data_IF_844513032683
#
_entry.id   IF_844513032683
#
_cell.length_a   1.000
_cell.length_b   1.000
_cell.length_c   1.000
_cell.angle_alpha   90.00
_cell.angle_beta   90.00
_cell.angle_gamma   90.00
#
_symmetry.space_group_name_H-M   'P 1'
#
loop_
_entity.id
_entity.type
_entity.pdbx_description
1 polymer ?
#
# COMPACT_ATOMS: atom_id res chain seq x y z
N UNK A 1 0.01 -31.98 -12.51
CA UNK A 1 -0.80 -30.40 -11.56
C UNK A 1 -0.05 -29.42 -12.05
N UNK A 2 0.21 -28.30 -12.55
CA UNK A 2 1.24 -27.22 -12.62
C UNK A 2 1.58 -26.53 -11.31
N UNK A 3 1.84 -26.20 -10.80
CA UNK A 3 2.42 -25.44 -9.79
C UNK A 3 2.34 -24.07 -10.52
N UNK A 4 1.67 -23.34 -10.32
CA UNK A 4 1.57 -21.90 -10.29
C UNK A 4 2.62 -21.34 -9.58
N UNK A 5 3.75 -21.30 -10.71
CA UNK A 5 4.85 -20.26 -9.50
C UNK A 5 3.82 -19.17 -9.49
N UNK A 6 3.65 -18.69 -8.52
CA UNK A 6 3.42 -17.42 -7.95
C UNK A 6 4.70 -16.34 -7.57
N UNK A 7 5.26 -16.05 -8.79
CA UNK A 7 6.54 -15.61 -8.84
C UNK A 7 5.91 -13.75 -8.26
N UNK A 8 5.98 -13.51 -7.09
CA UNK A 8 5.77 -12.43 -6.13
C UNK A 8 7.01 -10.91 -7.00
N UNK A 9 6.17 -10.60 -7.50
CA UNK A 9 6.59 -8.98 -7.90
C UNK A 9 7.45 -8.65 -7.17
N UNK A 10 8.80 -8.28 -7.59
CA UNK A 10 9.84 -7.84 -7.31
C UNK A 10 9.85 -6.26 -6.93
N UNK A 11 9.88 -6.08 -5.91
CA UNK A 11 9.54 -4.61 -5.31
C UNK A 11 10.53 -3.75 -4.55
N UNK A 12 11.16 -2.74 -5.40
CA UNK A 12 12.34 -2.28 -4.37
C UNK A 12 12.20 -1.53 -3.23
N UNK A 13 13.23 -2.47 -2.17
CA UNK A 13 13.43 -1.93 -0.68
C UNK A 13 12.91 -0.47 -0.12
N UNK A 14 13.53 0.71 -1.35
CA UNK A 14 13.29 1.56 -1.12
C UNK A 14 11.87 2.23 -1.06
N UNK A 15 11.68 1.75 -1.70
CA UNK A 15 9.65 1.86 -2.48
C UNK A 15 9.03 1.56 -1.12
N UNK A 16 9.08 0.44 -0.57
CA UNK A 16 8.53 -0.12 0.65
C UNK A 16 9.30 0.85 1.78
N UNK A 17 10.31 1.17 2.08
CA UNK A 17 10.89 2.03 2.95
C UNK A 17 9.92 3.36 3.00
N UNK A 18 9.77 4.23 1.67
CA UNK A 18 9.45 5.47 1.87
C UNK A 18 7.92 5.37 2.04
N UNK A 19 7.47 4.60 1.47
CA UNK A 19 5.57 4.00 1.94
C UNK A 19 5.80 4.10 3.24
N UNK A 20 6.76 3.36 3.91
CA UNK A 20 6.52 3.19 5.53
C UNK A 20 7.01 4.62 6.41
N UNK A 21 7.81 5.08 5.48
CA UNK A 21 8.31 6.48 6.33
C UNK A 21 7.00 7.30 6.53
N UNK A 22 6.23 7.48 5.21
CA UNK A 22 5.35 8.15 4.92
C UNK A 22 4.35 8.34 6.22
N UNK A 23 3.91 6.56 6.37
CA UNK A 23 3.10 5.94 7.63
C UNK A 23 3.52 7.17 8.31
N UNK A 24 4.61 6.57 8.88
CA UNK A 24 5.43 7.21 10.70
C UNK A 24 5.25 8.07 10.59
N UNK A 25 5.48 8.94 9.76
CA UNK A 25 5.17 10.67 9.79
C UNK A 25 3.87 11.53 9.66
N UNK A 26 2.64 10.61 9.54
CA UNK A 26 1.80 10.87 9.47
C UNK A 26 1.34 11.72 8.14
N UNK A 27 2.37 11.30 7.43
CA UNK A 27 2.32 12.41 5.94
C UNK A 27 1.64 11.67 4.66
N UNK A 28 -0.19 11.78 5.36
CA UNK A 28 -1.17 10.75 4.28
C UNK A 28 -1.47 11.67 2.90
N UNK A 29 -0.53 13.11 2.66
CA UNK A 29 -0.53 13.72 0.95
C UNK A 29 0.33 12.64 0.14
N UNK A 30 1.69 12.23 1.39
CA UNK A 30 2.99 11.79 0.42
C UNK A 30 2.57 10.32 0.16
N UNK A 31 2.05 9.52 1.32
CA UNK A 31 1.31 8.60 1.20
C UNK A 31 0.85 8.48 -0.35
N UNK A 32 -0.21 8.82 -0.26
CA UNK A 32 -1.28 8.98 -1.68
C UNK A 32 -0.13 9.51 -2.84
N UNK A 33 0.21 10.16 -2.38
CA UNK A 33 1.63 9.99 -3.90
C UNK A 33 2.35 8.84 -4.16
N UNK A 34 2.84 8.10 -3.55
CA UNK A 34 3.45 6.56 -3.68
C UNK A 34 2.41 5.89 -4.03
N UNK A 35 1.20 5.99 -3.43
CA UNK A 35 0.49 4.79 -3.70
C UNK A 35 0.01 5.06 -5.41
N UNK A 36 -0.52 6.21 -5.94
CA UNK A 36 -0.65 6.59 -7.21
C UNK A 36 0.52 6.65 -8.22
N UNK A 37 1.83 6.43 -7.52
CA UNK A 37 2.67 6.19 -8.57
C UNK A 37 3.03 4.93 -8.72
N UNK A 38 3.22 3.98 -7.37
CA UNK A 38 3.41 2.35 -7.36
C UNK A 38 2.19 1.75 -8.53
N UNK A 39 0.43 2.55 -8.48
CA UNK A 39 -0.26 2.22 -9.23
C UNK A 39 -0.22 2.07 -10.34
N UNK A 40 0.84 3.43 -10.96
CA UNK A 40 0.78 3.42 -11.93
C UNK A 40 1.97 2.63 -12.85
N UNK A 41 2.71 2.14 -12.16
CA UNK A 41 4.11 1.41 -12.54
C UNK A 41 3.73 -0.19 -12.43
N UNK A 42 2.89 -0.15 -11.25
CA UNK A 42 2.25 -1.67 -11.16
C UNK A 42 0.50 -1.91 -11.59
N UNK A 43 0.11 -2.93 -11.39
CA UNK A 43 -1.41 -3.39 -11.27
C UNK A 43 -1.91 -3.07 -9.84
N UNK A 44 -2.76 -2.41 -9.63
CA UNK A 44 -3.52 -2.43 -8.56
C UNK A 44 -3.84 -3.95 -7.63
N UNK A 45 -3.80 -5.00 -8.41
CA UNK A 45 -3.89 -6.07 -7.88
C UNK A 45 -2.60 -6.44 -7.44
N UNK A 46 -1.30 -5.86 -7.81
CA UNK A 46 0.34 -6.07 -7.01
C UNK A 46 0.28 -4.91 -5.86
N UNK A 47 -0.94 -3.83 -6.04
CA UNK A 47 -0.54 -2.64 -4.52
C UNK A 47 -1.29 -3.46 -4.08
N UNK A 48 -2.79 -4.39 -3.82
CA UNK A 48 -3.01 -4.92 -3.00
C UNK A 48 -2.54 -6.16 -2.19
N UNK A 49 -1.77 -7.02 -3.18
CA UNK A 49 -0.57 -7.99 -2.20
C UNK A 49 0.13 -6.90 -1.56
N UNK A 50 1.47 -5.87 -2.06
CA UNK A 50 2.53 -5.59 -1.08
C UNK A 50 1.77 -4.91 -0.15
N UNK A 51 0.97 -4.35 -0.11
CA UNK A 51 -0.23 -3.39 1.09
C UNK A 51 -0.21 -5.10 1.97
N UNK A 52 -0.82 -5.37 1.67
CA UNK A 52 -1.71 -6.75 2.29
C UNK A 52 -0.70 -7.50 3.33
N UNK A 53 0.44 -7.73 2.25
CA UNK A 53 1.88 -8.94 2.85
C UNK A 53 2.70 -8.13 3.06
N UNK A 54 3.07 -7.14 3.18
CA UNK A 54 4.20 -6.34 3.31
C UNK A 54 4.48 -5.02 4.03
N UNK A 55 3.05 -4.08 3.83
CA UNK A 55 3.13 -2.66 4.85
C UNK A 55 2.71 -2.64 5.72
N UNK A 56 1.01 -3.37 5.41
CA UNK A 56 0.21 -3.46 7.03
C UNK A 56 0.74 -4.49 8.00
N UNK A 57 1.17 -5.26 7.85
CA UNK A 57 2.20 -6.83 9.03
C UNK A 57 3.14 -5.73 9.62
N UNK A 58 4.40 -4.43 9.48
CA UNK A 58 4.83 -3.94 10.10
C UNK A 58 4.64 -2.61 10.53
N UNK A 59 3.27 -2.50 10.43
CA UNK A 59 2.88 -1.26 10.90
C UNK A 59 2.63 -1.54 12.78
N UNK A 60 3.17 -0.63 13.57
CA UNK A 60 2.38 -0.62 15.38
C UNK A 60 1.05 -0.14 15.09
N UNK A 61 0.50 -0.29 15.87
CA UNK A 61 -0.87 -0.05 16.31
C UNK A 61 -1.24 1.37 16.31
N UNK A 62 -0.40 2.60 16.69
CA UNK A 62 -0.91 3.88 16.21
C UNK A 62 -0.90 3.89 14.79
N UNK A 63 -0.01 3.81 14.10
CA UNK A 63 -0.10 4.05 12.62
C UNK A 63 -0.78 3.41 12.12
N UNK A 64 -1.08 2.25 12.36
CA UNK A 64 -2.35 1.43 11.45
C UNK A 64 -3.65 2.24 12.05
N UNK A 65 -4.01 2.60 12.98
CA UNK A 65 -4.90 3.39 13.24
C UNK A 65 -4.89 4.32 12.87
N UNK A 66 -4.15 5.38 13.12
CA UNK A 66 -4.03 6.77 11.92
C UNK A 66 -4.25 6.20 10.77
N UNK A 67 -3.62 5.73 9.60
CA UNK A 67 -3.64 5.03 8.29
C UNK A 67 -5.33 4.89 8.17
N UNK A 68 -5.81 4.10 9.04
CA UNK A 68 -7.64 3.32 8.65
C UNK A 68 -8.43 4.52 8.50
N UNK A 69 -7.80 5.38 10.23
CA UNK A 69 -8.53 7.09 10.15
C UNK A 69 -8.47 8.01 8.98
N UNK A 70 -7.59 7.52 8.19
CA UNK A 70 -7.29 8.47 7.16
C UNK A 70 -8.03 7.99 5.68
N UNK A 71 -8.24 6.86 5.49
CA UNK A 71 -9.17 5.94 4.85
C UNK A 71 -10.28 5.95 5.03
N UNK A 72 -10.79 5.84 6.24
CA UNK A 72 -12.52 6.51 6.55
C UNK A 72 -12.58 7.78 6.36
N UNK A 73 -11.76 8.86 5.99
CA UNK A 73 -12.29 10.30 6.20
C UNK A 73 -12.05 11.24 4.67
N UNK A 74 -10.78 10.49 4.09
CA UNK A 74 -10.36 10.96 2.88
C UNK A 74 -11.27 9.95 1.55
N UNK A 75 -11.53 8.61 1.77
CA UNK A 75 -11.94 7.99 1.01
C UNK A 75 -10.11 6.87 0.56
N UNK A 76 -10.50 5.89 0.54
CA UNK A 76 -9.74 5.31 -0.15
C UNK A 76 -9.69 5.36 -2.25
N UNK A 77 -8.67 5.84 -2.32
CA UNK A 77 -8.49 6.06 -3.83
C UNK A 77 -8.59 5.10 -4.52
N UNK A 78 -7.97 3.79 -4.20
CA UNK A 78 -7.61 2.68 -4.90
C UNK A 78 -8.79 1.60 -4.78
N UNK A 79 -9.82 1.78 -4.06
CA UNK A 79 -11.54 1.12 -3.92
C UNK A 79 -12.72 1.93 -4.75
N UNK A 80 -12.30 2.61 -5.08
CA UNK A 80 -13.36 3.44 -5.85
C UNK A 80 -13.52 3.10 -7.32
N UNK A 81 -14.08 1.67 -7.36
CA UNK A 81 -14.66 1.20 -8.54
C UNK A 81 -15.69 0.43 -7.83
N UNK A 82 -16.68 0.53 -7.28
CA UNK A 82 -18.16 -0.10 -6.83
C UNK A 82 -19.43 0.45 -7.92
N UNK A 83 -19.24 -0.31 -9.35
CA UNK A 83 -20.63 -0.21 -10.15
C UNK A 83 -21.66 0.17 -9.44
#
# INVERSE_FOLDING_TARGET
>A
MTEAQLTATQIPVNTLIDMLTAIGNRDYSRFQELENTFTSEHSEDVWEEVLNLRVLPVLDKPASVWLLGQWCSAGINSIKYIG
#
